data_IF_522757068331
#
_entry.id   IF_522757068331
#
_cell.length_a   1.000
_cell.length_b   1.000
_cell.length_c   1.000
_cell.angle_alpha   90.00
_cell.angle_beta   90.00
_cell.angle_gamma   90.00
#
_symmetry.space_group_name_H-M   'P 1'
#
loop_
_entity.id
_entity.type
_entity.pdbx_description
1 polymer ?
#
# COMPACT_ATOMS: atom_id res chain seq x y z
N UNK A 1 -12.36 6.02 25.21
CA UNK A 1 -12.73 5.28 23.14
C UNK A 1 -12.54 6.58 22.18
N UNK A 2 -12.52 5.47 21.00
CA UNK A 2 -11.92 6.52 20.03
C UNK A 2 -12.76 5.88 19.19
N UNK A 3 -12.53 6.78 17.81
CA UNK A 3 -13.09 6.70 16.57
C UNK A 3 -12.43 6.46 15.18
N UNK A 4 -12.44 5.30 15.50
CA UNK A 4 -11.39 4.89 13.76
C UNK A 4 -12.25 4.54 12.68
N UNK A 5 -12.01 5.16 11.32
CA UNK A 5 -12.37 4.87 10.35
C UNK A 5 -11.84 4.43 9.22
N UNK A 6 -11.61 3.91 8.62
CA UNK A 6 -10.77 3.29 7.01
C UNK A 6 -11.42 3.54 5.95
N UNK A 7 -11.40 3.92 4.76
CA UNK A 7 -11.69 4.39 3.50
C UNK A 7 -10.67 4.44 2.15
N UNK A 8 -11.68 4.14 1.22
CA UNK A 8 -10.78 3.70 0.12
C UNK A 8 -11.37 5.01 -1.11
N UNK A 9 -10.34 5.25 -2.02
CA UNK A 9 -10.95 6.48 -2.78
C UNK A 9 -10.07 6.03 -4.17
N UNK A 10 -10.90 6.46 -5.34
CA UNK A 10 -9.78 5.64 -6.13
C UNK A 10 -10.04 6.98 -7.14
N UNK A 11 -8.45 7.93 -7.54
CA UNK A 11 -9.12 8.65 -8.19
C UNK A 11 -8.15 8.27 -10.14
N UNK A 12 -9.13 9.10 -11.02
CA UNK A 12 -8.23 8.73 -12.41
C UNK A 12 -7.84 10.29 -12.63
N UNK A 13 -6.30 9.84 -13.24
CA UNK A 13 -5.79 11.59 -13.74
C UNK A 13 -5.29 12.51 -12.89
N UNK A 14 -4.80 11.85 -11.41
CA UNK A 14 -4.82 12.49 -10.66
C UNK A 14 -3.21 13.39 -10.02
N UNK A 15 -3.37 14.33 -10.31
CA UNK A 15 -2.02 15.61 -9.76
C UNK A 15 -1.79 15.06 -7.90
N UNK A 16 -0.62 14.61 -8.01
CA UNK A 16 -0.21 14.81 -6.79
C UNK A 16 0.13 16.18 -6.32
N UNK A 17 -0.09 16.37 -4.74
CA UNK A 17 -0.40 17.86 -4.63
C UNK A 17 0.63 17.54 -3.27
N UNK A 18 0.67 19.03 -2.97
CA UNK A 18 1.03 18.73 -1.33
C UNK A 18 0.56 18.09 -0.03
N UNK A 19 1.71 17.58 0.97
CA UNK A 19 0.76 16.82 2.17
C UNK A 19 0.20 15.57 1.61
N UNK A 20 0.69 15.04 0.19
CA UNK A 20 -0.65 13.60 0.35
C UNK A 20 -1.95 13.99 -0.18
N UNK A 21 -1.91 15.12 -0.54
CA UNK A 21 -3.16 15.43 -1.49
C UNK A 21 -3.03 14.89 -2.63
N UNK A 22 -4.05 14.81 -3.40
CA UNK A 22 -4.84 14.81 -5.13
C UNK A 22 -6.06 14.88 -5.80
N UNK A 23 -5.55 15.98 -6.58
CA UNK A 23 -6.75 17.25 -7.40
C UNK A 23 -6.76 16.18 -8.91
N UNK A 24 -7.96 16.34 -9.53
CA UNK A 24 -8.59 15.43 -10.79
C UNK A 24 -7.45 16.78 -11.67
N UNK A 25 -7.20 16.03 -12.75
CA UNK A 25 -6.86 17.29 -14.06
C UNK A 25 -7.75 17.46 -14.35
N UNK A 26 -8.83 16.64 -14.88
CA UNK A 26 -10.11 17.02 -16.06
C UNK A 26 -11.23 16.82 -15.43
N UNK A 27 -11.88 18.40 -15.43
CA UNK A 27 -12.79 18.76 -14.47
C UNK A 27 -14.35 18.83 -15.08
N UNK A 28 -14.44 17.58 -16.45
CA UNK A 28 -15.43 17.25 -16.64
C UNK A 28 -15.67 15.84 -16.02
N UNK A 29 -14.81 14.87 -14.90
CA UNK A 29 -14.45 13.85 -14.48
C UNK A 29 -15.79 13.93 -13.19
N UNK A 30 -16.10 13.21 -13.05
CA UNK A 30 -17.16 12.49 -11.84
C UNK A 30 -15.97 12.88 -10.36
N UNK A 31 -16.34 13.21 -9.66
CA UNK A 31 -15.74 13.37 -8.54
C UNK A 31 -15.72 12.32 -7.97
N UNK A 32 -14.47 12.28 -7.27
CA UNK A 32 -13.23 10.44 -6.40
C UNK A 32 -14.74 10.58 -5.57
N UNK A 33 -15.20 9.03 -5.66
CA UNK A 33 -16.08 8.68 -4.36
C UNK A 33 -15.42 8.16 -3.34
N UNK A 34 -15.14 8.85 -2.15
CA UNK A 34 -14.54 8.64 -1.16
C UNK A 34 -15.45 7.28 -0.40
N UNK A 35 -15.19 6.03 -0.16
CA UNK A 35 -15.98 4.70 0.22
C UNK A 35 -15.94 4.44 1.84
N UNK A 36 -16.31 4.47 2.60
CA UNK A 36 -15.90 3.96 3.87
C UNK A 36 -15.66 2.50 4.29
N UNK A 37 -14.70 1.75 4.54
CA UNK A 37 -14.55 0.10 4.76
C UNK A 37 -14.64 0.03 6.18
N UNK A 38 -14.74 -1.06 6.57
CA UNK A 38 -14.87 -1.86 7.59
C UNK A 38 -13.47 -2.63 8.13
N UNK A 39 -13.02 -2.33 9.29
CA UNK A 39 -11.66 -2.80 9.69
C UNK A 39 -11.73 -4.39 9.59
N UNK A 40 -10.38 -4.82 8.98
CA UNK A 40 -10.61 -6.01 8.95
C UNK A 40 -9.78 -6.40 7.00
N UNK A 41 -9.11 -7.81 7.33
CA UNK A 41 -7.42 -8.14 6.58
C UNK A 41 -8.43 -9.11 5.09
N UNK A 42 -7.56 -8.84 3.95
CA UNK A 42 -7.92 -10.15 2.73
C UNK A 42 -9.54 -9.23 2.27
N UNK A 43 -9.65 -8.22 2.39
CA UNK A 43 -11.12 -7.25 2.22
C UNK A 43 -10.76 -7.01 0.54
N UNK A 44 -12.22 -7.35 -0.01
CA UNK A 44 -12.14 -7.18 -1.29
C UNK A 44 -12.83 -5.43 -1.40
N UNK A 45 -12.32 -4.64 -1.79
CA UNK A 45 -12.79 -2.88 -2.62
C UNK A 45 -13.29 -3.37 -4.01
N UNK A 46 -14.44 -3.40 -4.25
CA UNK A 46 -15.41 -2.99 -5.73
C UNK A 46 -16.07 -1.47 -5.33
N UNK A 47 -15.78 -0.61 -6.54
CA UNK A 47 -16.10 0.63 -6.30
C UNK A 47 -17.97 0.40 -6.88
N UNK A 48 -18.47 1.52 -5.96
CA UNK A 48 -19.88 1.65 -6.35
C UNK A 48 -20.50 1.60 -7.90
N UNK A 49 -21.38 0.91 -8.70
CA UNK A 49 -21.68 1.10 -10.08
C UNK A 49 -21.88 2.54 -10.22
N UNK A 50 -21.52 2.93 -11.12
CA UNK A 50 -21.55 4.50 -11.55
C UNK A 50 -20.92 5.66 -11.14
N UNK A 51 -19.88 4.95 -9.87
CA UNK A 51 -18.85 6.24 -9.69
C UNK A 51 -17.43 5.64 -9.96
N UNK A 52 -17.38 4.96 -11.05
CA UNK A 52 -15.88 4.35 -11.99
C UNK A 52 -15.82 5.70 -13.30
N UNK A 53 -14.47 5.84 -13.88
CA UNK A 53 -14.72 6.35 -14.95
C UNK A 53 -14.85 4.73 -15.95
N UNK A 54 -15.29 5.53 -17.01
CA UNK A 54 -15.20 4.62 -18.04
C UNK A 54 -14.16 5.20 -19.33
N UNK A 55 -13.20 4.04 -19.32
CA UNK A 55 -11.55 4.25 -20.07
C UNK A 55 -11.46 4.56 -21.34
N UNK A 56 -12.61 4.01 -21.98
CA UNK A 56 -13.09 4.29 -23.43
C UNK A 56 -12.68 6.23 -23.72
N UNK A 57 -12.90 6.91 -22.91
CA UNK A 57 -12.84 8.75 -23.21
C UNK A 57 -11.06 9.23 -23.29
N UNK A 58 -10.25 8.02 -22.54
CA UNK A 58 -8.80 8.58 -23.19
C UNK A 58 -8.06 8.10 -24.01
N UNK A 59 -7.17 8.58 -23.91
CA UNK A 59 -6.01 8.03 -25.21
C UNK A 59 -5.32 6.76 -24.14
N UNK A 60 -4.65 5.96 -24.96
CA UNK A 60 -4.36 4.53 -24.67
C UNK A 60 -2.73 5.29 -24.23
N UNK A 61 -2.39 5.97 -24.61
CA UNK A 61 -0.66 6.33 -24.47
C UNK A 61 -0.60 7.35 -23.03
N UNK A 62 -1.83 8.08 -22.55
CA UNK A 62 -2.03 8.64 -21.73
C UNK A 62 -2.45 8.00 -20.28
N UNK A 63 -2.95 6.92 -20.76
CA UNK A 63 -3.22 5.41 -19.63
C UNK A 63 -2.26 5.21 -18.86
N UNK A 64 -1.13 4.68 -19.87
CA UNK A 64 0.06 3.59 -19.83
C UNK A 64 0.98 4.19 -19.36
N UNK A 65 1.02 5.53 -19.18
CA UNK A 65 2.10 6.45 -18.20
C UNK A 65 2.15 7.60 -17.49
N UNK A 66 2.52 8.22 -16.75
CA UNK A 66 2.69 9.23 -16.14
C UNK A 66 2.98 10.44 -17.06
N UNK A 67 1.87 11.46 -16.77
CA UNK A 67 2.15 12.73 -17.91
C UNK A 67 2.81 13.58 -16.74
N UNK A 68 3.04 14.53 -17.58
CA UNK A 68 3.76 16.03 -17.12
C UNK A 68 2.89 16.45 -16.13
N UNK A 69 3.91 16.82 -15.09
CA UNK A 69 3.21 17.54 -13.39
C UNK A 69 2.91 16.61 -12.85
N UNK A 70 3.49 15.49 -12.63
CA UNK A 70 2.96 14.41 -11.64
C UNK A 70 1.85 13.73 -11.32
N UNK A 71 1.26 13.90 -12.80
CA UNK A 71 0.02 13.55 -12.98
C UNK A 71 -0.29 12.18 -13.18
N UNK A 72 -0.59 10.95 -12.53
CA UNK A 72 -0.83 9.69 -12.85
C UNK A 72 -2.27 8.82 -13.38
N UNK A 73 -2.36 8.35 -14.10
CA UNK A 73 -3.69 7.98 -14.66
C UNK A 73 -4.36 7.03 -13.65
N UNK A 74 -3.79 6.53 -12.67
CA UNK A 74 -4.62 5.83 -11.34
C UNK A 74 -3.88 5.81 -10.54
N UNK A 75 -3.87 6.31 -9.35
CA UNK A 75 -4.21 6.50 -7.67
C UNK A 75 -4.97 6.08 -6.76
N UNK A 76 -4.85 5.19 -6.44
CA UNK A 76 -5.45 4.35 -5.03
C UNK A 76 -4.83 4.73 -3.84
N UNK A 77 -6.26 5.59 -3.18
CA UNK A 77 -6.26 6.40 -1.80
C UNK A 77 -6.46 5.45 -0.99
N UNK A 78 -5.62 4.80 0.41
CA UNK A 78 -6.06 4.57 1.13
C UNK A 78 -6.30 5.19 2.23
N UNK A 79 -6.92 5.73 3.35
CA UNK A 79 -7.00 5.98 4.35
C UNK A 79 -7.52 5.62 5.92
N UNK A 80 -6.54 5.45 6.67
CA UNK A 80 -6.80 4.89 8.27
C UNK A 80 -6.86 6.42 8.90
N UNK A 81 -7.91 6.76 9.87
CA UNK A 81 -7.93 7.58 10.99
C UNK A 81 -8.38 7.31 12.40
N UNK A 82 -7.66 7.10 13.41
CA UNK A 82 -7.84 7.26 14.41
C UNK A 82 -8.53 7.96 15.60
N UNK A 83 -9.33 8.85 15.62
CA UNK A 83 -9.45 10.13 16.26
C UNK A 83 -10.36 9.69 18.35
N UNK A 84 -8.83 9.98 19.17
CA UNK A 84 -9.44 9.82 20.55
C UNK A 84 -10.75 10.74 21.14
N UNK A 85 -11.67 10.44 21.82
CA UNK A 85 -12.97 11.24 22.17
C UNK A 85 -11.59 12.06 23.03
N UNK A 86 -10.77 12.14 24.00
CA UNK A 86 -10.30 12.84 24.43
C UNK A 86 -8.91 13.79 24.36
N UNK A 87 -8.15 15.09 24.84
CA UNK A 87 -7.31 15.69 23.96
C UNK A 87 -5.66 14.36 24.28
N UNK A 88 -5.73 13.91 22.73
CA UNK A 88 -4.64 13.14 22.84
C UNK A 88 -4.38 13.35 21.13
N UNK A 89 -3.47 12.84 20.84
CA UNK A 89 -2.60 13.31 19.37
C UNK A 89 -3.46 12.15 18.40
N UNK A 90 -4.46 12.50 17.47
CA UNK A 90 -4.92 11.46 16.28
C UNK A 90 -4.38 10.55 15.68
N UNK A 91 -4.26 9.55 15.39
CA UNK A 91 -3.33 8.83 14.72
C UNK A 91 -4.25 8.96 12.99
N UNK A 92 -3.47 9.71 12.38
CA UNK A 92 -3.70 9.03 10.52
C UNK A 92 -2.63 8.65 9.80
N UNK A 93 -3.14 7.52 9.26
CA UNK A 93 -2.21 6.77 8.19
C UNK A 93 -2.83 6.61 6.73
N UNK A 94 -1.86 7.26 5.82
CA UNK A 94 -2.45 7.32 4.23
C UNK A 94 -1.37 6.46 3.59
N UNK A 95 -2.15 4.99 2.68
CA UNK A 95 -1.42 4.58 1.88
C UNK A 95 -1.81 4.92 0.25
N UNK A 96 -1.06 5.05 -0.28
CA UNK A 96 -0.85 5.90 -1.78
C UNK A 96 -0.52 5.15 -3.08
N UNK A 97 -1.18 4.41 -3.97
CA UNK A 97 -0.26 3.53 -4.88
C UNK A 97 -0.79 4.19 -6.44
N UNK A 98 0.63 4.77 -6.64
CA UNK A 98 0.10 5.29 -8.26
C UNK A 98 0.44 4.09 -9.10
N UNK A 99 -0.10 4.18 -10.04
CA UNK A 99 -0.27 3.41 -10.97
C UNK A 99 -0.59 3.77 -12.78
N UNK A 100 -0.80 3.15 -13.66
CA UNK A 100 -0.92 3.36 -14.53
C UNK A 100 -1.70 1.92 -15.55
N UNK A 101 -2.54 1.95 -16.45
CA UNK A 101 -3.43 1.25 -17.27
C UNK A 101 -2.96 0.85 -18.41
N UNK A 102 -2.24 -0.50 -18.85
CA UNK A 102 -1.95 -0.69 -19.82
C UNK A 102 -2.80 -1.55 -20.40
N UNK A 103 -2.79 -2.12 -21.83
CA UNK A 103 -3.49 -2.73 -22.95
C UNK A 103 -2.67 -4.24 -23.29
N UNK A 104 -3.79 -4.68 -22.63
CA UNK A 104 -3.32 -6.29 -22.76
C UNK A 104 -4.07 -7.43 -23.87
N UNK A 105 -3.35 -7.28 -25.00
CA UNK A 105 -4.67 -8.20 -26.01
C UNK A 105 -5.48 -9.41 -25.75
N UNK A 106 -4.46 -10.57 -24.92
CA UNK A 106 -4.83 -11.25 -24.94
C UNK A 106 -5.30 -11.54 -23.32
N UNK A 107 -5.59 -10.47 -22.50
CA UNK A 107 -6.27 -10.46 -21.19
C UNK A 107 -8.10 -10.20 -21.12
N UNK A 108 -8.52 -11.07 -19.62
CA UNK A 108 -9.99 -11.40 -19.82
C UNK A 108 -10.67 -9.87 -19.72
N UNK A 109 -10.34 -8.88 -19.21
CA UNK A 109 -10.44 -7.49 -19.33
C UNK A 109 -10.00 -7.09 -20.16
N UNK A 110 -9.20 -7.19 -21.11
CA UNK A 110 -8.25 -6.20 -22.10
C UNK A 110 -7.64 -5.34 -21.81
N UNK A 111 -7.50 -4.98 -20.35
CA UNK A 111 -6.59 -3.95 -19.83
C UNK A 111 -6.35 -4.66 -18.67
N UNK A 112 -5.28 -4.17 -18.00
CA UNK A 112 -4.07 -4.31 -16.68
C UNK A 112 -3.57 -3.22 -16.21
N UNK A 113 -3.58 -3.27 -14.65
CA UNK A 113 -3.06 -2.26 -13.96
C UNK A 113 -1.47 -2.65 -13.78
N UNK A 114 -0.72 -1.35 -13.52
CA UNK A 114 0.81 -1.90 -13.56
C UNK A 114 0.72 -0.63 -12.41
N UNK A 115 1.24 -1.33 -11.42
CA UNK A 115 1.50 -0.23 -10.23
C UNK A 115 3.14 0.32 -10.59
N UNK A 116 3.32 1.92 -10.39
CA UNK A 116 4.61 2.27 -10.55
C UNK A 116 5.19 2.46 -9.21
N UNK A 117 4.41 3.55 -7.98
CA UNK A 117 4.60 4.15 -6.87
C UNK A 117 4.12 3.24 -6.07
N UNK A 118 4.51 2.79 -4.24
CA UNK A 118 3.77 2.90 -3.15
C UNK A 118 4.04 3.88 -2.00
N UNK A 119 3.45 4.67 -1.66
CA UNK A 119 3.93 5.48 -0.59
C UNK A 119 2.63 5.84 0.73
N UNK A 120 3.35 5.06 1.76
CA UNK A 120 2.73 5.48 3.54
C UNK A 120 2.85 6.21 4.18
N UNK A 121 1.96 7.34 4.58
CA UNK A 121 2.50 8.26 4.91
C UNK A 121 1.47 8.23 6.58
N UNK A 122 2.24 8.39 7.58
CA UNK A 122 2.54 7.96 8.69
C UNK A 122 2.48 9.20 9.71
N UNK A 123 1.45 9.67 10.13
CA UNK A 123 1.46 11.06 11.21
C UNK A 123 2.34 12.33 10.21
N UNK A 124 2.35 12.85 9.33
CA UNK A 124 2.22 13.24 8.43
C UNK A 124 4.37 13.41 7.62
N UNK A 125 4.87 12.25 8.08
CA UNK A 125 5.69 11.34 7.67
C UNK A 125 5.90 10.68 6.54
N UNK A 126 6.66 10.40 4.96
CA UNK A 126 6.47 9.69 4.00
C UNK A 126 7.70 8.50 4.17
N UNK A 127 7.02 7.15 3.77
CA UNK A 127 7.72 6.18 3.97
C UNK A 127 7.61 5.18 2.35
N UNK A 128 8.71 5.31 1.67
CA UNK A 128 8.33 5.06 0.08
C UNK A 128 8.28 3.14 0.16
N UNK A 129 6.98 2.50 -0.42
CA UNK A 129 6.91 1.11 0.09
C UNK A 129 7.33 0.53 -0.90
N UNK A 130 8.32 0.98 -2.07
CA UNK A 130 8.72 0.39 -3.10
C UNK A 130 9.83 -1.11 -2.59
N UNK A 131 9.95 -1.32 -1.90
CA UNK A 131 11.25 -2.32 -0.95
C UNK A 131 9.69 -3.11 -0.63
N UNK A 132 8.48 -3.46 -0.29
CA UNK A 132 7.82 -4.20 0.08
C UNK A 132 7.49 -5.27 -1.34
N UNK A 133 8.33 -6.03 -1.82
CA UNK A 133 7.94 -6.95 -2.10
C UNK A 133 7.57 -7.70 -2.69
N UNK A 134 5.62 -7.05 -2.59
CA UNK A 134 4.64 -7.66 -3.04
C UNK A 134 4.40 -8.44 -4.58
N UNK A 135 5.21 -9.17 -4.69
CA UNK A 135 5.70 -10.00 -6.01
C UNK A 135 4.17 -10.96 -5.86
N UNK A 136 3.04 -10.94 -6.18
CA UNK A 136 1.90 -10.96 -6.69
C UNK A 136 1.82 -11.46 -7.80
N UNK A 137 2.65 -12.30 -8.25
CA UNK A 137 2.77 -13.30 -9.47
C UNK A 137 1.70 -14.53 -8.95
N UNK A 138 0.80 -14.93 -9.83
CA UNK A 138 0.05 -15.97 -9.59
C UNK A 138 0.60 -17.23 -10.26
N UNK A 139 1.56 -17.35 -10.64
CA UNK A 139 2.52 -17.94 -11.58
C UNK A 139 4.18 -18.57 -10.70
N UNK A 140 3.77 -18.93 -9.49
CA UNK A 140 4.85 -19.39 -8.58
C UNK A 140 4.62 -20.77 -8.54
N UNK A 141 3.94 -21.85 -9.07
CA UNK A 141 4.15 -22.97 -8.92
C UNK A 141 5.86 -23.76 -8.92
N UNK A 142 6.23 -24.28 -8.30
CA UNK A 142 7.40 -25.47 -8.40
C UNK A 142 8.62 -24.62 -7.80
N UNK A 143 9.11 -24.69 -6.58
CA UNK A 143 10.50 -25.03 -6.15
C UNK A 143 10.77 -24.04 -5.26
N UNK A 144 10.06 -22.95 -4.72
CA UNK A 144 10.98 -22.07 -3.74
C UNK A 144 11.06 -22.67 -2.35
N UNK A 145 12.15 -22.84 -1.61
CA UNK A 145 13.37 -22.26 -0.95
C UNK A 145 12.41 -22.98 0.43
N UNK A 146 11.83 -22.94 1.13
CA UNK A 146 11.08 -22.97 2.65
C UNK A 146 11.56 -21.76 3.59
N UNK A 147 13.15 -21.88 3.39
CA UNK A 147 14.11 -20.70 4.08
C UNK A 147 13.65 -19.75 3.76
N UNK A 148 13.51 -19.55 2.68
CA UNK A 148 12.96 -17.63 2.33
C UNK A 148 12.06 -17.06 2.55
N UNK A 149 11.19 -18.03 3.49
CA UNK A 149 9.78 -17.49 4.10
C UNK A 149 9.69 -17.53 5.81
N UNK A 150 11.15 -18.53 6.16
CA UNK A 150 10.66 -18.53 7.76
C UNK A 150 11.90 -17.59 8.08
N UNK A 151 11.37 -16.96 9.46
CA UNK A 151 12.23 -16.52 10.96
C UNK A 151 13.68 -16.75 10.82
N UNK A 152 14.50 -16.13 10.45
CA UNK A 152 16.02 -16.22 10.56
C UNK A 152 16.81 -17.08 11.96
N UNK A 153 15.82 -16.58 13.01
CA UNK A 153 15.98 -16.83 14.39
C UNK A 153 15.41 -18.23 14.55
N UNK A 154 14.05 -18.43 14.73
CA UNK A 154 13.23 -19.45 15.20
C UNK A 154 13.27 -20.67 14.19
N UNK A 155 13.67 -20.45 12.71
CA UNK A 155 13.13 -21.28 11.99
C UNK A 155 12.06 -22.00 11.47
N UNK A 156 11.10 -21.85 12.22
CA UNK A 156 9.68 -22.50 11.80
C UNK A 156 8.83 -21.23 12.32
N UNK A 157 8.33 -20.02 12.71
CA UNK A 157 7.93 -19.08 12.72
C UNK A 157 7.95 -18.21 10.79
N UNK A 158 7.02 -18.16 10.11
CA UNK A 158 6.91 -17.62 8.89
C UNK A 158 7.08 -15.63 9.28
N UNK A 159 8.17 -15.02 8.59
CA UNK A 159 8.95 -13.49 8.37
C UNK A 159 7.52 -12.60 8.19
N UNK A 160 7.08 -12.04 9.42
CA UNK A 160 5.40 -11.52 9.27
C UNK A 160 5.69 -10.33 9.91
N UNK A 161 7.06 -9.65 10.16
CA UNK A 161 7.44 -8.66 10.40
C UNK A 161 8.60 -7.77 10.34
N UNK A 162 8.33 -6.39 10.10
CA UNK A 162 9.10 -5.41 9.39
C UNK A 162 9.28 -4.57 10.13
N UNK A 163 11.08 -4.32 10.21
CA UNK A 163 11.66 -3.68 11.70
C UNK A 163 11.53 -2.13 10.75
N UNK A 164 11.31 -0.71 11.52
CA UNK A 164 11.41 0.41 11.46
C UNK A 164 12.34 1.17 12.15
N UNK A 165 13.12 1.58 11.15
CA UNK A 165 12.84 2.28 9.99
C UNK A 165 13.33 1.94 8.47
N UNK A 166 14.48 0.82 8.81
CA UNK A 166 14.99 -0.13 7.65
C UNK A 166 13.93 -1.22 6.63
N UNK A 167 12.98 -1.25 7.32
CA UNK A 167 11.93 -2.21 6.61
C UNK A 167 11.99 -3.25 6.34
N UNK A 168 13.46 -4.38 6.70
CA UNK A 168 13.79 -5.71 6.90
C UNK A 168 13.13 -6.44 6.91
N UNK A 169 12.10 -7.56 6.73
CA UNK A 169 11.18 -8.62 6.93
C UNK A 169 12.50 -9.96 7.17
N UNK A 170 12.73 -10.14 8.56
CA UNK A 170 13.86 -11.21 8.36
C UNK A 170 13.55 -12.34 9.89
N UNK A 171 12.64 -11.44 10.60
CA UNK A 171 11.76 -12.53 11.61
C UNK A 171 10.38 -11.99 11.26
N UNK A 172 9.95 -13.44 12.62
CA UNK A 172 8.62 -13.40 13.30
C UNK A 172 8.12 -12.71 14.62
N UNK A 173 6.98 -12.00 14.89
CA UNK A 173 6.92 -11.17 15.49
C UNK A 173 7.77 -11.70 16.89
N UNK A 174 7.01 -12.81 17.14
CA UNK A 174 8.05 -12.95 18.82
C UNK A 174 9.93 -12.71 19.06
N UNK A 175 10.36 -13.22 17.66
CA UNK A 175 10.97 -12.78 17.69
C UNK A 175 12.47 -11.49 17.20
N UNK A 176 11.01 -10.62 16.72
CA UNK A 176 11.62 -9.78 16.53
C UNK A 176 11.21 -8.34 17.66
N UNK A 177 10.47 -8.74 18.89
CA UNK A 177 10.14 -8.30 20.09
C UNK A 177 11.67 -8.42 20.90
N UNK A 178 11.49 -9.91 20.86
CA UNK A 178 12.89 -10.00 21.53
C UNK A 178 14.50 -9.02 21.09
N UNK A 179 14.12 -9.22 20.13
CA UNK A 179 15.72 -8.35 19.03
C UNK A 179 15.36 -6.84 19.56
N UNK A 180 13.80 -6.22 19.38
CA UNK A 180 13.98 -4.90 19.93
C UNK A 180 14.24 -4.36 21.85
N UNK A 181 14.09 -5.41 22.23
CA UNK A 181 14.36 -5.58 23.55
C UNK A 181 16.23 -6.01 23.79
N UNK A 182 17.01 -6.23 23.21
CA UNK A 182 17.92 -6.53 23.37
C UNK A 182 18.99 -6.33 22.69
N UNK A 183 19.29 -6.20 21.47
CA UNK A 183 19.94 -5.82 20.76
C UNK A 183 19.39 -4.48 20.18
N UNK A 184 18.49 -3.97 19.79
CA UNK A 184 17.92 -2.95 18.98
C UNK A 184 18.30 -2.82 17.84
N UNK A 185 18.76 -3.51 16.98
CA UNK A 185 19.53 -3.54 15.69
C UNK A 185 19.29 -4.23 15.09
N UNK A 186 18.62 -4.29 13.28
CA UNK A 186 18.48 -5.22 12.40
C UNK A 186 19.79 -6.10 12.11
N UNK A 187 19.39 -7.23 11.82
CA UNK A 187 20.02 -8.25 11.63
C UNK A 187 20.55 -8.57 10.49
N UNK A 188 19.92 -7.78 9.14
CA UNK A 188 20.22 -7.64 8.02
C UNK A 188 21.42 -6.41 7.64
N UNK A 189 20.85 -5.24 8.09
CA UNK A 189 21.43 -3.78 8.08
C UNK A 189 21.86 -3.34 8.96
N UNK A 190 21.81 -4.04 10.21
CA UNK A 190 22.60 -3.50 11.75
C UNK A 190 22.01 -1.81 11.77
N UNK A 191 20.91 -1.29 11.25
CA UNK A 191 20.24 -0.03 11.90
C UNK A 191 19.22 -0.13 13.00
N UNK A 192 19.42 0.83 14.03
CA UNK A 192 18.58 0.52 14.55
C UNK A 192 17.16 0.22 14.55
N UNK A 193 16.40 -0.38 15.58
CA UNK A 193 14.95 -0.56 15.41
C UNK A 193 14.41 0.31 16.49
N UNK A 194 13.25 1.19 15.42
CA UNK A 194 12.52 2.17 16.58
C UNK A 194 11.25 1.45 16.79
N UNK A 195 9.93 0.75 15.84
CA UNK A 195 9.56 0.05 15.74
C UNK A 195 9.47 -0.80 14.75
N UNK A 196 8.23 -2.05 15.40
CA UNK A 196 7.91 -3.11 14.72
C UNK A 196 6.55 -3.31 13.91
N UNK A 197 6.16 -3.91 12.59
CA UNK A 197 5.15 -3.71 12.41
C UNK A 197 4.70 -5.27 11.73
N UNK A 198 3.54 -5.60 12.06
CA UNK A 198 3.40 -6.93 12.03
C UNK A 198 2.37 -6.92 10.64
N UNK A 199 3.52 -7.37 9.40
CA UNK A 199 2.38 -7.66 8.09
C UNK A 199 2.13 -9.34 8.04
N UNK A 200 0.61 -9.45 8.29
CA UNK A 200 -0.08 -10.69 7.91
C UNK A 200 0.34 -11.24 6.53
N UNK A 201 0.65 -12.41 6.57
CA UNK A 201 1.15 -13.24 5.42
C UNK A 201 -0.22 -14.14 5.13
N UNK A 202 -0.84 -13.67 3.64
CA UNK A 202 -2.04 -14.33 3.50
C UNK A 202 -1.64 -15.46 2.36
N UNK A 203 -1.84 -16.68 2.51
CA UNK A 203 -1.79 -18.05 1.87
C UNK A 203 -2.75 -18.11 0.79
#
# INVERSE_FOLDING_TARGET
PFVCGDSFTIFYFAKEEQYCGFSQVYHNMDRPVKVPFRQGFGQRFIQPPGSGADLGFFEYNELSRPLHGNVFPLVLYAESYCEPISPSTASKCTQVTQAVIEKVDDGPFGFQVKVKWQLLWINGESYDQEFFGVGSSPEAEIGTNISEIECVICMFNARDTALLPCRHMCMCRECAEAVKLQSKKCLVCRHPIETIIEIPISY
#
